data_IF_483097340828
#
_entry.id   IF_483097340828
#
_cell.length_a   1.000
_cell.length_b   1.000
_cell.length_c   1.000
_cell.angle_alpha   90.00
_cell.angle_beta   90.00
_cell.angle_gamma   90.00
#
_symmetry.space_group_name_H-M   'P 1'
#
loop_
_entity.id
_entity.type
_entity.pdbx_description
1 polymer ?
#
# COMPACT_ATOMS: atom_id res chain seq x y z
N UNK A 1 28.19 0.64 -18.20
CA UNK A 1 28.16 0.00 -16.73
C UNK A 1 26.75 -0.59 -16.84
N UNK A 2 26.66 -2.12 -17.08
CA UNK A 2 25.43 -2.55 -17.53
C UNK A 2 24.88 -3.45 -16.80
N UNK A 3 25.65 -4.23 -15.85
CA UNK A 3 25.83 -5.63 -14.65
C UNK A 3 24.54 -5.26 -13.87
N UNK A 4 24.55 -4.07 -13.35
CA UNK A 4 23.99 -3.89 -11.78
C UNK A 4 22.36 -3.88 -12.35
N UNK A 5 22.50 -3.36 -12.98
CA UNK A 5 20.88 -2.40 -13.74
C UNK A 5 20.11 -3.66 -14.15
N UNK A 6 20.34 -4.87 -14.86
CA UNK A 6 19.96 -6.19 -15.37
C UNK A 6 19.35 -6.74 -13.57
N UNK A 7 20.25 -6.77 -12.72
CA UNK A 7 20.38 -7.61 -11.21
C UNK A 7 18.81 -6.87 -10.66
N UNK A 8 18.79 -5.55 -10.37
CA UNK A 8 18.01 -4.87 -10.20
C UNK A 8 16.52 -4.83 -10.20
N UNK A 9 16.90 -4.96 -12.15
CA UNK A 9 15.33 -5.22 -12.77
C UNK A 9 15.17 -6.38 -13.02
N UNK A 10 16.24 -7.71 -12.76
CA UNK A 10 15.65 -8.91 -12.19
C UNK A 10 14.41 -8.79 -11.14
N UNK A 11 15.78 -8.13 -10.60
CA UNK A 11 14.90 -8.86 -9.07
C UNK A 11 13.54 -7.95 -8.85
N UNK A 12 13.40 -6.52 -9.32
CA UNK A 12 11.77 -6.23 -9.53
C UNK A 12 10.99 -7.22 -10.49
N UNK A 13 11.28 -7.74 -11.20
CA UNK A 13 10.43 -8.52 -11.94
C UNK A 13 9.72 -9.88 -11.12
N UNK A 14 10.55 -10.46 -10.88
CA UNK A 14 10.78 -11.04 -9.61
C UNK A 14 9.55 -11.11 -8.32
N UNK A 15 10.09 -9.93 -7.80
CA UNK A 15 8.57 -9.07 -7.11
C UNK A 15 7.73 -9.19 -7.31
N UNK A 16 7.48 -8.70 -8.62
CA UNK A 16 6.03 -7.87 -9.11
C UNK A 16 5.37 -9.23 -10.04
N UNK A 17 6.33 -10.58 -9.95
CA UNK A 17 5.80 -11.73 -9.59
C UNK A 17 4.88 -12.57 -8.60
N UNK A 18 5.62 -12.09 -7.13
CA UNK A 18 5.25 -11.63 -5.90
C UNK A 18 3.59 -11.33 -5.77
N UNK A 19 3.76 -10.14 -5.99
CA UNK A 19 2.84 -9.30 -5.94
C UNK A 19 1.33 -10.03 -6.34
N UNK A 20 1.60 -10.61 -7.76
CA UNK A 20 0.87 -10.67 -8.78
C UNK A 20 0.24 -12.43 -8.24
N UNK A 21 0.99 -13.16 -7.49
CA UNK A 21 0.32 -14.39 -7.09
C UNK A 21 -0.10 -14.20 -5.85
N UNK A 22 0.16 -13.03 -4.95
CA UNK A 22 -0.95 -12.73 -3.70
C UNK A 22 -1.82 -11.91 -4.30
N UNK A 23 -2.03 -11.22 -4.92
CA UNK A 23 -3.52 -10.74 -5.58
C UNK A 23 -4.22 -11.58 -5.96
N UNK A 24 -3.82 -13.00 -6.60
CA UNK A 24 -4.78 -13.90 -7.31
C UNK A 24 -5.02 -14.71 -6.19
N UNK A 25 -3.88 -15.51 -5.23
CA UNK A 25 -3.97 -16.43 -4.50
C UNK A 25 -3.85 -16.41 -3.41
N UNK A 26 -3.48 -15.73 -2.36
CA UNK A 26 -3.08 -15.09 -1.36
C UNK A 26 -1.48 -15.37 -0.91
N UNK A 27 -1.66 -15.11 0.15
CA UNK A 27 0.16 -15.08 0.59
C UNK A 27 0.71 -16.89 0.66
N UNK A 28 -0.13 -17.37 1.14
CA UNK A 28 0.06 -19.17 1.22
C UNK A 28 0.49 -19.89 0.06
N UNK A 29 0.23 -19.12 -1.11
CA UNK A 29 0.79 -19.25 -2.62
C UNK A 29 2.10 -19.37 -2.82
N UNK A 30 2.37 -18.18 -1.94
CA UNK A 30 3.97 -18.03 -2.17
C UNK A 30 4.90 -18.57 -2.34
N UNK A 31 5.39 -19.57 -3.11
CA UNK A 31 7.04 -20.26 -2.40
C UNK A 31 7.86 -20.03 -4.06
N UNK A 32 8.84 -20.43 -3.47
CA UNK A 32 10.00 -20.31 -4.80
C UNK A 32 9.78 -20.80 -6.04
N UNK A 33 8.78 -21.92 -5.75
CA UNK A 33 8.40 -22.74 -7.51
C UNK A 33 7.37 -21.86 -7.85
N UNK A 34 6.32 -21.45 -7.04
CA UNK A 34 5.08 -20.87 -7.77
C UNK A 34 5.40 -19.20 -8.28
N UNK A 35 6.51 -18.99 -7.86
CA UNK A 35 7.24 -17.61 -7.85
C UNK A 35 7.89 -18.03 -9.66
N UNK A 36 9.06 -18.54 -9.23
CA UNK A 36 9.28 -19.27 -10.68
C UNK A 36 8.57 -19.02 -12.07
N UNK A 37 7.12 -20.14 -11.79
CA UNK A 37 6.63 -20.50 -12.73
C UNK A 37 6.09 -18.69 -13.23
N UNK A 38 5.08 -17.69 -12.10
CA UNK A 38 4.43 -16.64 -11.99
C UNK A 38 5.73 -16.06 -13.19
N UNK A 39 7.06 -15.94 -12.49
CA UNK A 39 7.99 -15.16 -13.02
C UNK A 39 8.50 -15.77 -14.56
N UNK A 40 7.88 -16.73 -15.11
CA UNK A 40 8.51 -16.99 -16.08
C UNK A 40 10.08 -17.82 -15.91
N UNK A 41 10.78 -17.80 -14.83
CA UNK A 41 12.09 -18.17 -14.93
C UNK A 41 12.73 -19.84 -14.27
N UNK A 42 13.84 -20.32 -13.92
CA UNK A 42 14.13 -21.13 -13.19
C UNK A 42 13.56 -21.04 -11.85
N UNK A 43 13.71 -22.35 -11.11
CA UNK A 43 13.29 -22.09 -9.43
C UNK A 43 14.87 -21.61 -8.79
N UNK A 44 16.17 -22.40 -9.98
CA UNK A 44 17.06 -21.66 -9.32
C UNK A 44 17.88 -20.58 -9.71
N UNK A 45 16.98 -19.60 -10.51
CA UNK A 45 17.47 -17.86 -10.67
C UNK A 45 16.96 -17.37 -9.64
N UNK A 46 15.32 -17.70 -9.11
CA UNK A 46 14.86 -17.11 -7.92
C UNK A 46 16.12 -17.09 -6.91
N UNK A 47 16.18 -18.28 -6.17
CA UNK A 47 17.01 -18.74 -5.34
C UNK A 47 18.42 -17.85 -5.36
N UNK A 48 18.79 -17.54 -6.26
CA UNK A 48 20.06 -16.88 -6.76
C UNK A 48 19.60 -15.14 -6.14
N UNK A 49 18.46 -14.84 -6.16
CA UNK A 49 17.88 -13.28 -5.60
C UNK A 49 17.09 -13.52 -4.19
N UNK A 50 16.29 -14.82 -3.64
CA UNK A 50 15.75 -15.22 -2.94
C UNK A 50 16.10 -16.46 -1.84
N UNK A 51 16.89 -16.19 -0.65
CA UNK A 51 17.29 -17.17 0.07
C UNK A 51 15.66 -18.16 0.28
N UNK A 52 14.88 -17.44 0.66
CA UNK A 52 13.69 -18.42 1.41
C UNK A 52 12.54 -17.28 1.34
N UNK A 53 11.32 -17.67 1.58
CA UNK A 53 9.80 -17.54 1.24
C UNK A 53 9.86 -16.12 2.14
N UNK A 54 10.56 -15.99 3.30
CA UNK A 54 10.18 -14.28 3.74
C UNK A 54 11.30 -13.26 3.25
N UNK A 55 12.02 -13.55 2.52
CA UNK A 55 12.74 -12.51 1.68
C UNK A 55 11.99 -12.32 0.49
N UNK A 56 10.82 -13.24 -0.14
CA UNK A 56 9.87 -12.74 -1.02
C UNK A 56 9.25 -12.24 -0.64
N UNK A 57 8.70 -12.08 0.65
CA UNK A 57 7.48 -11.28 1.09
C UNK A 57 8.07 -9.85 1.71
N UNK A 58 9.11 -9.94 1.95
CA UNK A 58 9.65 -9.01 2.48
C UNK A 58 10.41 -7.77 1.00
N UNK A 59 10.55 -8.14 0.25
CA UNK A 59 11.03 -7.48 -0.86
C UNK A 59 9.56 -7.00 -1.80
N UNK A 60 8.52 -7.75 -2.06
CA UNK A 60 7.47 -7.94 -2.19
C UNK A 60 6.44 -6.42 -1.88
N UNK A 61 6.69 -6.82 -0.59
CA UNK A 61 6.12 -5.45 0.75
C UNK A 61 7.19 -3.97 0.10
N UNK A 62 8.30 -4.27 0.20
CA UNK A 62 9.43 -2.99 0.33
C UNK A 62 8.98 -2.36 -1.39
N UNK A 63 8.91 -3.26 -2.35
CA UNK A 63 8.92 -2.81 -3.63
C UNK A 63 6.96 -2.42 -4.02
N UNK A 64 6.01 -2.65 -3.24
CA UNK A 64 4.44 -2.13 -3.08
C UNK A 64 4.39 -0.76 -2.56
N UNK A 65 4.95 -1.16 -1.38
CA UNK A 65 5.25 0.17 0.09
C UNK A 65 6.21 1.66 -1.25
N UNK A 66 6.94 1.25 -2.12
CA UNK A 66 7.71 2.00 -2.75
C UNK A 66 6.79 2.61 -4.06
N UNK A 67 6.00 2.06 -4.51
CA UNK A 67 4.87 2.30 -5.72
C UNK A 67 3.45 2.81 -4.84
N UNK A 68 3.32 2.91 -4.14
CA UNK A 68 2.37 3.10 -3.27
C UNK A 68 3.40 4.94 -2.93
N UNK A 69 4.24 5.08 -2.22
CA UNK A 69 4.88 6.38 -2.17
C UNK A 69 5.35 6.99 -3.05
N UNK A 70 5.71 6.50 -4.76
CA UNK A 70 5.78 7.11 -5.73
C UNK A 70 4.69 7.74 -5.86
N UNK A 71 3.18 7.18 -6.00
CA UNK A 71 2.32 7.62 -6.56
C UNK A 71 1.76 8.55 -5.36
N UNK A 72 1.84 8.64 -4.01
CA UNK A 72 0.94 9.88 -3.20
C UNK A 72 2.53 10.68 -3.94
N UNK A 73 3.59 10.78 -3.19
CA UNK A 73 4.80 11.68 -4.01
C UNK A 73 4.48 12.58 -5.06
N UNK A 74 3.61 12.13 -6.13
CA UNK A 74 3.67 12.48 -7.13
C UNK A 74 2.10 13.82 -7.32
N UNK A 75 1.39 13.08 -6.12
CA UNK A 75 -0.05 13.86 -6.13
C UNK A 75 0.04 15.40 -6.02
N UNK A 76 -0.02 16.43 -6.11
CA UNK A 76 0.02 17.35 -6.76
C UNK A 76 -1.19 18.36 -6.80
N UNK A 77 -1.52 19.09 -5.93
CA UNK A 77 -3.00 19.90 -5.88
C UNK A 77 -2.74 21.44 -5.50
N UNK A 78 -2.96 22.64 -6.01
CA UNK A 78 -3.17 24.45 -5.76
C UNK A 78 -3.49 24.01 -4.14
N UNK A 79 -4.81 23.26 -4.12
CA UNK A 79 -5.49 23.53 -2.84
C UNK A 79 -4.85 22.78 -1.59
N UNK A 80 -4.44 22.60 -0.36
CA UNK A 80 -3.60 21.91 0.52
C UNK A 80 -5.48 20.46 0.75
N UNK A 81 -6.40 20.47 0.61
CA UNK A 81 -7.60 19.88 1.18
C UNK A 81 -7.93 19.19 0.13
N UNK A 82 -7.54 19.63 -1.15
CA UNK A 82 -7.77 18.88 -2.53
C UNK A 82 -6.58 17.96 -2.54
N UNK A 83 -5.28 18.31 -2.16
CA UNK A 83 -3.95 17.65 -1.88
C UNK A 83 -4.40 16.18 -1.18
N UNK A 84 -4.89 16.49 -0.01
CA UNK A 84 -4.96 15.71 0.99
C UNK A 84 -6.30 14.89 0.92
N UNK A 85 -7.38 14.88 -0.06
CA UNK A 85 -8.44 14.09 -0.77
C UNK A 85 -8.09 13.60 -1.56
N UNK A 86 -7.27 14.30 -2.63
CA UNK A 86 -6.41 13.17 -3.49
C UNK A 86 -6.05 11.85 -3.15
N UNK A 87 -4.96 11.80 -2.21
CA UNK A 87 -4.09 11.38 -1.38
C UNK A 87 -4.87 9.87 -0.56
N UNK A 88 -5.56 10.70 0.20
CA UNK A 88 -6.81 9.52 0.69
C UNK A 88 -7.52 8.49 -0.30
N UNK A 89 -7.98 9.23 -1.40
CA UNK A 89 -8.51 8.23 -2.79
C UNK A 89 -7.12 7.59 -3.37
N UNK A 90 -6.56 7.86 -3.12
CA UNK A 90 -5.43 7.20 -4.28
C UNK A 90 -4.78 6.11 -3.31
N UNK A 91 -4.83 5.77 -1.95
CA UNK A 91 -5.20 4.91 -1.47
C UNK A 91 -6.20 3.83 -1.49
N UNK A 92 -7.32 3.73 -1.99
CA UNK A 92 -8.54 3.17 -2.45
C UNK A 92 -8.39 2.55 -3.44
N UNK A 93 -9.06 1.38 -3.59
CA UNK A 93 -9.01 0.63 -5.47
C UNK A 93 -9.88 1.11 -6.43
N UNK A 94 -9.41 2.54 -6.33
CA UNK A 94 -10.00 3.28 -7.67
C UNK A 94 -9.78 3.39 -8.89
N UNK A 95 -7.91 3.52 -8.65
CA UNK A 95 -7.46 3.53 -9.70
C UNK A 95 -7.05 2.05 -10.32
N UNK A 96 -6.68 1.96 -11.77
CA UNK A 96 -6.26 0.14 -12.07
C UNK A 96 -4.98 -0.30 -11.41
N UNK A 97 -4.04 0.98 -10.98
CA UNK A 97 -2.73 0.53 -10.43
C UNK A 97 -3.49 0.01 -8.58
N UNK A 98 -4.18 1.08 -8.01
CA UNK A 98 -4.64 0.88 -6.69
C UNK A 98 -5.57 -0.51 -6.65
N UNK A 99 -6.18 -0.67 -7.58
CA UNK A 99 -6.87 -2.12 -7.73
C UNK A 99 -6.05 -3.61 -7.66
N UNK A 100 -4.99 -3.19 -8.29
CA UNK A 100 -3.68 -4.45 -8.56
C UNK A 100 -2.86 -4.76 -7.58
N UNK A 101 -3.07 -3.56 -6.69
CA UNK A 101 -1.98 -3.88 -5.71
C UNK A 101 -2.75 -3.70 -3.70
N UNK A 102 -4.18 -3.24 -3.97
CA UNK A 102 -5.06 -3.40 -2.55
C UNK A 102 -4.86 -4.86 -2.17
N UNK A 103 -5.66 -5.76 -2.80
CA UNK A 103 -5.13 -7.44 -2.43
C UNK A 103 -3.90 -7.69 -1.88
N UNK A 104 -2.67 -6.74 -2.23
CA UNK A 104 -1.59 -7.51 -1.78
C UNK A 104 -1.12 -6.91 -0.43
N UNK A 105 -1.79 -5.56 0.03
CA UNK A 105 -1.72 -4.74 0.94
C UNK A 105 -2.74 -5.44 1.99
N UNK A 106 -3.83 -5.61 1.84
CA UNK A 106 -4.37 -6.81 2.81
C UNK A 106 -4.32 -7.76 3.29
N UNK A 107 -3.84 -8.40 2.35
CA UNK A 107 -2.80 -9.64 2.93
C UNK A 107 -2.34 -9.37 3.80
N UNK A 108 -1.01 -8.56 3.54
CA UNK A 108 -0.17 -7.90 4.24
C UNK A 108 -0.46 -7.68 5.55
N UNK A 109 -1.66 -6.58 6.23
CA UNK A 109 -2.21 -6.44 6.92
C UNK A 109 -2.49 -7.11 7.64
N UNK A 110 -3.60 -8.45 7.06
CA UNK A 110 -3.58 -9.14 7.96
C UNK A 110 -2.69 -10.21 8.52
N UNK A 111 -1.29 -10.74 7.60
CA UNK A 111 -0.63 -11.18 7.60
C UNK A 111 0.35 -10.88 9.36
N UNK A 112 0.40 -9.20 9.36
CA UNK A 112 0.94 -9.08 10.01
C UNK A 112 0.74 -8.90 11.75
N UNK A 113 -0.52 -9.27 11.58
CA UNK A 113 -0.90 -9.71 12.83
C UNK A 113 -0.80 -10.97 13.87
N UNK A 114 0.01 -11.80 13.44
CA UNK A 114 0.58 -13.16 13.53
C UNK A 114 1.86 -13.42 13.35
N UNK A 115 2.37 -12.31 12.09
CA UNK A 115 3.68 -12.10 11.96
C UNK A 115 4.71 -11.25 12.38
N UNK A 116 5.22 -11.23 13.24
CA UNK A 116 6.11 -10.30 13.76
C UNK A 116 7.47 -9.56 13.24
N UNK A 117 7.74 -9.91 11.94
CA UNK A 117 8.70 -9.89 11.01
C UNK A 117 7.88 -8.85 10.05
N UNK A 118 7.01 -8.94 9.90
CA UNK A 118 6.14 -7.91 8.65
C UNK A 118 5.36 -7.08 9.57
N UNK A 119 4.83 -7.36 11.02
CA UNK A 119 4.41 -5.99 11.15
C UNK A 119 5.38 -4.98 11.72
N UNK A 120 6.54 -5.23 11.85
CA UNK A 120 7.70 -3.91 12.42
C UNK A 120 7.54 -2.87 10.85
N UNK A 121 7.84 -3.28 9.82
CA UNK A 121 7.57 -2.30 8.57
C UNK A 121 6.22 -1.78 8.57
N UNK A 122 5.12 -2.84 9.05
CA UNK A 122 4.38 -1.95 8.05
C UNK A 122 3.84 -0.86 9.22
N UNK A 123 4.01 -0.91 10.82
CA UNK A 123 3.99 -0.10 11.55
C UNK A 123 4.77 1.07 11.49
N UNK A 124 5.90 1.04 11.78
CA UNK A 124 6.64 2.08 10.83
C UNK A 124 6.21 2.80 9.78
N UNK A 125 5.50 2.09 8.26
CA UNK A 125 5.53 3.26 7.15
C UNK A 125 4.23 3.74 7.35
N UNK A 126 3.01 2.85 8.78
CA UNK A 126 1.80 3.41 8.83
C UNK A 126 2.10 4.68 9.75
N UNK A 127 3.03 5.13 10.66
CA UNK A 127 3.60 5.99 11.16
C UNK A 127 3.73 7.02 10.99
N UNK A 128 5.01 6.88 9.69
CA UNK A 128 5.56 7.78 8.47
C UNK A 128 4.03 8.33 7.40
N UNK A 129 3.00 7.86 6.97
CA UNK A 129 2.36 7.98 6.60
C UNK A 129 1.13 9.06 7.23
N UNK A 130 1.17 8.78 8.63
CA UNK A 130 0.00 9.27 9.50
C UNK A 130 1.12 10.81 9.50
N UNK A 131 2.37 10.80 10.12
CA UNK A 131 2.72 12.04 10.40
C UNK A 131 2.67 13.01 9.35
N UNK A 132 3.23 12.71 7.70
CA UNK A 132 3.17 13.04 6.63
C UNK A 132 1.64 13.64 6.32
N UNK A 133 0.33 12.63 6.55
CA UNK A 133 -1.16 13.32 6.64
C UNK A 133 -1.31 14.15 7.81
N UNK A 134 -0.71 13.93 8.93
CA UNK A 134 -1.06 14.81 10.24
C UNK A 134 -0.28 16.49 9.76
N UNK A 135 0.39 16.25 8.59
CA UNK A 135 1.69 17.82 8.10
C UNK A 135 0.14 18.39 7.20
N UNK A 136 0.02 17.59 6.25
CA UNK A 136 -1.35 18.21 5.35
C UNK A 136 -2.78 18.69 5.99
N UNK A 137 -3.49 18.12 7.17
CA UNK A 137 -4.47 18.37 8.40
C UNK A 137 -3.91 19.74 9.25
N UNK A 138 -2.67 19.82 9.29
CA UNK A 138 -2.12 21.27 10.09
C UNK A 138 -2.01 22.36 9.04
N UNK A 139 -1.82 22.16 7.73
CA UNK A 139 -1.98 23.03 6.92
C UNK A 139 -3.36 23.82 6.49
N UNK A 140 -4.13 22.56 6.48
CA UNK A 140 -5.67 23.20 6.05
C UNK A 140 -6.54 23.48 7.42
N UNK A 141 -6.50 23.06 8.34
CA UNK A 141 -6.93 23.23 10.04
C UNK A 141 -5.73 23.29 10.87
N UNK A 142 -5.11 24.82 11.12
CA UNK A 142 -4.85 25.25 12.34
C UNK A 142 -5.41 24.97 13.47
N UNK A 143 -4.38 23.96 14.68
CA UNK A 143 -5.56 23.70 15.78
C UNK A 143 -6.07 22.24 15.41
N UNK A 144 -6.17 21.87 17.03
CA UNK A 144 -6.74 20.42 17.40
C UNK A 144 -5.25 19.19 17.24
N UNK A 145 -5.87 18.38 17.09
CA UNK A 145 -4.71 16.91 17.67
C UNK A 145 -4.74 16.45 15.66
N UNK A 146 -3.88 16.87 14.74
CA UNK A 146 -3.84 16.56 13.67
C UNK A 146 -2.90 14.88 13.47
N UNK A 147 -2.65 14.79 14.36
CA UNK A 147 -2.01 13.39 14.65
C UNK A 147 -2.49 12.27 15.02
N UNK A 148 -3.97 13.04 15.65
CA UNK A 148 -5.31 11.81 16.09
C UNK A 148 -6.00 11.61 14.89
N UNK A 149 -6.07 13.25 14.00
CA UNK A 149 -6.89 12.95 13.06
C UNK A 149 -6.87 12.10 11.65
N UNK A 150 -5.20 12.09 11.53
CA UNK A 150 -4.92 11.70 10.51
C UNK A 150 -4.16 9.64 11.26
N UNK A 151 -3.95 9.28 12.15
CA UNK A 151 -4.36 8.20 12.61
C UNK A 151 -6.09 7.51 12.88
N UNK A 152 -6.62 8.07 12.52
CA UNK A 152 -8.21 7.71 12.33
C UNK A 152 -8.39 8.08 10.82
N UNK A 153 -8.06 8.67 9.88
CA UNK A 153 -7.83 8.81 8.36
C UNK A 153 -7.61 7.66 8.14
N UNK A 154 -6.12 6.99 8.19
CA UNK A 154 -5.87 6.15 7.83
C UNK A 154 -6.51 4.85 7.77
N UNK A 155 -7.12 4.75 9.34
CA UNK A 155 -7.83 2.96 9.94
C UNK A 155 -9.02 3.42 8.89
N UNK A 156 -9.75 4.51 8.79
CA UNK A 156 -10.72 4.70 7.97
C UNK A 156 -10.96 4.73 6.59
N UNK A 157 -9.51 4.86 5.78
CA UNK A 157 -9.18 4.26 4.61
C UNK A 157 -8.99 2.58 4.67
N UNK A 158 -8.10 2.34 5.27
CA UNK A 158 -7.80 0.56 5.78
C UNK A 158 -8.66 -0.29 5.77
N UNK A 159 -9.83 0.17 6.29
CA UNK A 159 -10.91 -0.94 6.42
C UNK A 159 -11.91 -0.13 5.32
N UNK A 160 -12.28 0.97 5.15
CA UNK A 160 -12.99 1.27 3.52
C UNK A 160 -12.29 0.31 2.17
N UNK A 161 -11.48 0.55 2.17
CA UNK A 161 -10.45 -0.58 1.25
C UNK A 161 -10.99 -1.97 1.19
N UNK A 162 -10.68 -2.69 2.13
CA UNK A 162 -11.49 -3.98 2.37
C UNK A 162 -12.73 -4.19 1.85
N UNK A 163 -13.61 -3.14 2.48
CA UNK A 163 -14.96 -2.78 1.71
C UNK A 163 -15.18 -2.67 0.84
N UNK A 164 -14.50 -2.12 -0.40
CA UNK A 164 -14.41 -2.23 -1.45
C UNK A 164 -14.03 -3.21 -2.04
N UNK A 165 -13.10 -3.85 -1.72
CA UNK A 165 -12.15 -4.84 -2.51
C UNK A 165 -13.49 -6.29 -2.28
N UNK A 166 -14.21 -6.74 -1.33
CA UNK A 166 -14.98 -7.34 -0.61
C UNK A 166 -16.93 -7.03 -1.70
N UNK A 167 -16.69 -6.01 -2.10
CA UNK A 167 -17.69 -5.36 -3.07
C UNK A 167 -18.88 -4.85 -1.96
N UNK A 168 -18.74 -4.53 -1.17
CA UNK A 168 -20.13 -4.27 0.40
C UNK A 168 -20.16 -2.78 -0.04
N UNK A 169 -18.77 -2.00 -0.45
CA UNK A 169 -19.36 -0.39 -0.84
C UNK A 169 -18.58 -0.03 -2.31
N UNK A 170 -19.27 0.55 -2.80
CA UNK A 170 -18.84 0.48 -4.75
C UNK A 170 -17.76 1.62 -4.40
N UNK A 171 -17.12 2.10 -6.00
CA UNK A 171 -16.00 2.79 -5.90
C UNK A 171 -16.34 4.55 -5.41
N UNK A 172 -17.75 4.44 -5.83
CA UNK A 172 -18.35 5.86 -6.33
C UNK A 172 -19.04 5.82 -4.70
N UNK A 173 -19.59 4.69 -3.77
CA UNK A 173 -19.75 5.28 -2.22
C UNK A 173 -18.52 5.49 -1.09
N UNK A 174 -17.70 4.56 -1.56
CA UNK A 174 -16.17 4.99 -1.33
C UNK A 174 -15.80 6.29 -1.77
N UNK A 175 -15.74 7.59 -2.36
CA UNK A 175 -15.04 8.37 -2.66
C UNK A 175 -16.33 9.56 -1.85
N UNK A 176 -17.60 8.98 -1.65
CA UNK A 176 -18.45 10.10 -1.11
C UNK A 176 -18.43 9.45 0.91
N UNK A 177 -18.43 8.42 1.17
CA UNK A 177 -17.61 8.40 2.34
C UNK A 177 -16.19 9.45 2.80
N UNK A 178 -15.37 9.32 1.76
CA UNK A 178 -14.47 10.00 2.11
C UNK A 178 -14.29 11.74 1.85
N UNK A 179 -15.10 12.02 1.73
CA UNK A 179 -15.28 13.51 1.35
C UNK A 179 -16.38 13.82 2.58
N UNK A 180 -17.09 12.86 2.92
CA UNK A 180 -18.06 12.86 4.36
C UNK A 180 -16.81 13.12 5.57
N UNK A 181 -15.86 12.15 5.95
CA UNK A 181 -14.80 11.87 6.36
C UNK A 181 -14.25 12.94 6.85
N UNK A 182 -13.77 13.58 5.49
CA UNK A 182 -12.89 14.84 5.45
C UNK A 182 -13.29 16.32 6.48
N UNK A 183 -15.20 16.30 5.50
CA UNK A 183 -15.66 17.59 5.85
C UNK A 183 -15.69 17.32 7.44
N UNK A 184 -15.89 15.95 8.66
CA UNK A 184 -15.88 16.16 9.69
C UNK A 184 -14.54 16.50 10.51
N UNK A 185 -13.51 16.12 9.41
CA UNK A 185 -12.02 16.21 10.35
C UNK A 185 -11.84 17.74 10.04
N UNK A 186 -12.07 18.32 9.03
CA UNK A 186 -11.78 19.60 8.65
C UNK A 186 -12.69 20.83 9.06
N UNK A 187 -13.98 20.24 9.34
CA UNK A 187 -14.81 21.54 9.93
C UNK A 187 -14.99 21.81 11.62
N UNK A 188 -14.11 20.25 12.35
CA UNK A 188 -14.34 20.11 14.02
C UNK A 188 -13.37 21.03 14.21
N UNK A 189 -13.40 22.19 14.56
CA UNK A 189 -12.61 23.10 15.50
C UNK A 189 -13.19 23.26 16.95
#
# INVERSE_FOLDING_TARGET
MPKQVDHDERRREIGAAVCRLIAQRGLDAVSLRHVAAEAGVSMGRVQHYFATKDDLLMFAFELISDRVAARLGAISADDPAACLRAVLLELLPLSAAARAEAPVLAAFLAQAVVEPRLGEPLRRGSGEMAAWLAGMISAVRPGGDPERDASALLAFVDGLMLQVLIGQVSAEAAEELVDHQLGRVLTRG
#
